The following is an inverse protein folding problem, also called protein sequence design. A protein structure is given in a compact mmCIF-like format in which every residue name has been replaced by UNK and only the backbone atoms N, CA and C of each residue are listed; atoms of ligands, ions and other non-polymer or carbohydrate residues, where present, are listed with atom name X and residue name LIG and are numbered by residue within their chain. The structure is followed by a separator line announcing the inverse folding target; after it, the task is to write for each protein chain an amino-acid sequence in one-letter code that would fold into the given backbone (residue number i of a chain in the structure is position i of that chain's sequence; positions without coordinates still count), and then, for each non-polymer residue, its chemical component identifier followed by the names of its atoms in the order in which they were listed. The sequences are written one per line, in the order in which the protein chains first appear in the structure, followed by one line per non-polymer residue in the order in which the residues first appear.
data_IF_797712171912
#
_entry.id   IF_797712171912
#
_cell.length_a   1.000
_cell.length_b   1.000
_cell.length_c   1.000
_cell.angle_alpha   90.00
_cell.angle_beta   90.00
_cell.angle_gamma   90.00
#
_symmetry.space_group_name_H-M   'P 1'
#
loop_
_entity.id
_entity.type
_entity.pdbx_description
1 polymer ?
#
# COMPACT_ATOMS: atom_id res chain seq x y z
N UNK A 1 7.66 -19.11 -1.78
CA UNK A 1 8.41 -18.83 -3.31
C UNK A 1 7.57 -18.90 -4.40
N UNK A 2 7.45 -20.07 -4.56
CA UNK A 2 6.45 -20.72 -5.75
C UNK A 2 4.96 -20.04 -5.92
N UNK A 3 4.08 -19.77 -4.81
CA UNK A 3 2.83 -18.82 -4.85
C UNK A 3 2.95 -17.76 -5.36
N UNK A 4 3.95 -17.01 -4.65
CA UNK A 4 4.16 -15.10 -4.75
C UNK A 4 4.60 -15.24 -6.60
N UNK A 5 5.51 -16.09 -7.01
CA UNK A 5 5.84 -15.79 -8.40
C UNK A 5 4.87 -16.08 -9.11
N UNK A 6 4.03 -17.12 -9.13
CA UNK A 6 2.25 -17.54 -10.05
C UNK A 6 1.84 -16.27 -9.84
N UNK A 7 1.62 -15.90 -8.46
CA UNK A 7 0.70 -14.94 -8.39
C UNK A 7 1.23 -13.42 -9.41
N UNK A 8 2.42 -13.46 -9.56
CA UNK A 8 2.93 -12.31 -10.37
C UNK A 8 2.82 -12.81 -11.83
N UNK A 9 2.72 -13.97 -12.39
CA UNK A 9 2.88 -14.23 -13.58
C UNK A 9 1.50 -13.99 -13.90
N UNK A 10 0.43 -14.48 -13.55
CA UNK A 10 -0.68 -14.85 -13.57
C UNK A 10 -1.38 -12.82 -13.39
N UNK A 11 -0.68 -12.35 -12.65
CA UNK A 11 -1.34 -10.67 -12.83
C UNK A 11 -0.95 -9.98 -14.00
N UNK A 12 0.60 -10.17 -14.48
CA UNK A 12 0.82 -9.89 -15.87
C UNK A 12 0.35 -10.46 -16.85
N UNK A 13 -0.06 -11.97 -17.17
CA UNK A 13 -1.02 -12.38 -17.68
C UNK A 13 -1.96 -11.68 -18.08
N UNK A 14 -2.60 -11.48 -17.05
CA UNK A 14 -4.58 -10.61 -17.04
C UNK A 14 -3.96 -9.24 -17.11
N UNK A 15 -2.87 -8.28 -17.10
CA UNK A 15 -2.45 -6.99 -17.74
C UNK A 15 -2.88 -6.83 -19.56
N UNK A 16 -1.93 -8.48 -19.86
CA UNK A 16 -1.49 -8.57 -21.38
C UNK A 16 -2.84 -9.17 -22.12
N UNK A 17 -4.21 -9.44 -21.71
CA UNK A 17 -5.23 -10.12 -21.59
C UNK A 17 -6.58 -9.19 -21.89
N UNK A 18 -6.95 -9.14 -22.94
CA UNK A 18 -8.73 -8.70 -22.92
C UNK A 18 -9.73 -9.51 -22.12
N UNK A 19 -9.45 -10.50 -21.49
CA UNK A 19 -10.27 -11.13 -21.05
C UNK A 19 -9.77 -11.59 -19.28
N UNK A 20 -10.52 -11.74 -18.55
CA UNK A 20 -10.30 -11.98 -16.98
C UNK A 20 -10.00 -13.44 -16.82
N UNK A 21 -8.99 -13.55 -16.65
CA UNK A 21 -8.15 -14.58 -16.74
C UNK A 21 -7.63 -15.45 -15.14
N UNK A 22 -7.49 -13.70 -14.49
CA UNK A 22 -7.22 -14.33 -13.34
C UNK A 22 -7.96 -13.37 -11.85
N UNK A 23 -9.48 -14.31 -11.72
CA UNK A 23 -10.52 -13.49 -10.52
C UNK A 23 -9.82 -14.00 -9.45
N UNK A 24 -9.38 -13.06 -8.57
CA UNK A 24 -9.33 -13.51 -7.14
C UNK A 24 -10.53 -13.67 -6.44
N UNK A 25 -10.82 -14.60 -6.05
CA UNK A 25 -12.22 -15.00 -4.76
C UNK A 25 -11.89 -14.61 -3.85
N UNK A 26 -13.21 -14.68 -2.52
CA UNK A 26 -12.39 -14.19 -1.08
C UNK A 26 -11.96 -15.59 -0.71
N UNK A 27 -12.18 -17.02 -1.40
CA UNK A 27 -11.17 -17.80 -0.56
C UNK A 27 -9.55 -17.59 -1.22
N UNK A 28 -9.34 -17.33 -2.28
CA UNK A 28 -8.15 -17.12 -2.90
C UNK A 28 -7.62 -16.04 -1.85
N UNK A 29 -8.03 -15.17 -2.04
CA UNK A 29 -8.01 -14.10 -0.89
C UNK A 29 -7.26 -14.27 0.44
N UNK A 30 -8.63 -15.04 1.05
CA UNK A 30 -7.79 -15.55 2.12
C UNK A 30 -6.67 -16.35 2.63
N UNK A 31 -6.30 -17.33 1.43
CA UNK A 31 -5.24 -17.89 1.15
C UNK A 31 -4.16 -17.31 0.65
N UNK A 32 -4.01 -16.15 0.08
CA UNK A 32 -2.58 -15.24 -0.35
C UNK A 32 -2.51 -14.31 0.71
N UNK A 33 -3.26 -13.81 1.74
CA UNK A 33 -3.06 -13.27 2.79
C UNK A 33 -2.53 -13.82 3.74
N UNK A 34 -3.32 -15.30 4.01
CA UNK A 34 -2.24 -16.25 5.06
C UNK A 34 -0.57 -16.43 4.47
N UNK A 35 -0.41 -16.67 3.05
CA UNK A 35 1.05 -16.92 2.77
C UNK A 35 1.61 -15.75 2.09
N UNK A 36 1.31 -14.29 2.81
CA UNK A 36 1.97 -12.96 2.85
C UNK A 36 3.18 -12.99 4.17
N UNK A 37 2.31 -13.98 4.78
CA UNK A 37 3.45 -13.91 6.53
C UNK A 37 4.60 -14.94 6.13
N UNK A 38 4.74 -15.68 5.29
CA UNK A 38 5.63 -16.83 4.64
C UNK A 38 6.60 -16.31 2.94
N UNK A 39 5.89 -15.33 2.69
CA UNK A 39 6.60 -14.47 1.37
C UNK A 39 7.75 -13.52 1.76
N UNK A 40 8.85 -13.68 0.76
CA UNK A 40 9.88 -13.05 0.69
C UNK A 40 9.35 -11.48 0.25
N UNK A 41 9.82 -10.14 0.90
CA UNK A 41 9.84 -8.81 0.77
C UNK A 41 8.98 -8.74 -0.69
N UNK A 42 9.70 -9.13 -1.44
CA UNK A 42 9.35 -9.08 -3.52
C UNK A 42 8.39 -9.78 -3.97
N UNK A 43 7.53 -10.88 -2.83
CA UNK A 43 6.72 -11.76 -2.85
C UNK A 43 5.26 -10.78 -2.32
N UNK A 44 6.27 -10.46 -1.37
CA UNK A 44 4.46 -9.39 -0.82
C UNK A 44 4.13 -8.76 -1.62
N UNK A 45 5.28 -8.06 -1.86
CA UNK A 45 4.78 -6.61 -3.30
C UNK A 45 4.02 -7.22 -4.06
N UNK A 46 4.20 -8.41 -5.07
CA UNK A 46 3.45 -9.00 -5.98
C UNK A 46 2.18 -9.27 -5.37
N UNK A 47 1.91 -9.92 -4.24
CA UNK A 47 0.70 -10.26 -3.65
C UNK A 47 -0.06 -9.22 -3.32
N UNK A 48 0.18 -8.22 -2.49
CA UNK A 48 -0.31 -7.08 -2.45
C UNK A 48 -0.85 -5.99 -3.67
N UNK A 49 -0.18 -6.22 -4.50
CA UNK A 49 -0.35 -5.57 -5.90
C UNK A 49 -1.57 -6.44 -6.91
N UNK A 50 -1.34 -7.44 -6.40
CA UNK A 50 -2.64 -8.60 -7.12
C UNK A 50 -4.05 -8.39 -6.58
N UNK A 51 -3.47 -8.03 -4.98
CA UNK A 51 -4.87 -8.15 -3.95
C UNK A 51 -5.39 -6.67 -4.21
N UNK A 52 -4.38 -5.90 -5.00
CA UNK A 52 -5.48 -4.53 -4.93
C UNK A 52 -6.30 -3.96 -6.05
N UNK A 53 -6.22 -5.41 -6.90
CA UNK A 53 -7.19 -5.00 -7.88
C UNK A 53 -8.58 -5.61 -6.89
N UNK A 54 -8.47 -6.31 -6.35
CA UNK A 54 -9.41 -7.45 -5.22
C UNK A 54 -10.87 -6.14 -4.75
N UNK A 55 -12.29 -6.13 -4.95
CA UNK A 55 -12.74 -5.05 -4.34
C UNK A 55 -13.59 -6.34 -3.23
N UNK A 56 -13.65 -5.88 -2.23
CA UNK A 56 -14.30 -6.26 -0.94
C UNK A 56 -16.14 -6.32 -1.34
N UNK A 57 -16.26 -7.42 -0.99
CA UNK A 57 -18.07 -7.52 -1.30
C UNK A 57 -19.22 -6.55 -0.15
N UNK A 58 -17.96 -6.77 1.10
CA UNK A 58 -19.35 -5.55 2.07
C UNK A 58 -17.66 -4.55 3.00
N UNK A 59 -17.86 -3.59 3.63
CA UNK A 59 -17.84 -2.88 4.50
C UNK A 59 -16.15 -3.67 5.40
N UNK A 60 -17.16 -5.19 6.01
CA UNK A 60 -16.94 -5.96 7.27
C UNK A 60 -15.54 -6.93 6.80
N UNK A 61 -15.73 -7.02 5.45
CA UNK A 61 -14.82 -7.69 4.52
C UNK A 61 -13.69 -6.97 4.40
N UNK A 62 -13.76 -5.47 4.11
CA UNK A 62 -12.64 -4.48 3.87
C UNK A 62 -11.84 -4.13 5.25
N UNK A 63 -12.49 -4.19 6.37
CA UNK A 63 -12.08 -4.04 7.36
C UNK A 63 -11.09 -5.70 7.90
N UNK A 64 -11.32 -6.15 7.81
CA UNK A 64 -10.47 -7.52 7.78
C UNK A 64 -9.65 -7.45 7.07
N UNK A 65 -9.64 -7.53 5.80
CA UNK A 65 -8.27 -7.11 4.94
C UNK A 65 -7.10 -6.13 5.56
N UNK A 66 -8.06 -5.04 5.83
CA UNK A 66 -7.34 -3.98 6.24
C UNK A 66 -6.29 -4.58 7.49
N UNK A 67 -7.04 -4.92 8.69
CA UNK A 67 -6.48 -5.21 9.21
C UNK A 67 -5.24 -6.40 9.44
N UNK A 68 -5.39 -7.19 8.37
CA UNK A 68 -4.38 -8.21 7.97
C UNK A 68 -3.78 -7.64 7.20
N UNK A 69 -3.19 -6.86 6.60
CA UNK A 69 -2.49 -5.76 6.02
C UNK A 69 -1.63 -4.87 6.73
N UNK A 70 -2.42 -4.12 7.85
CA UNK A 70 -1.67 -3.44 8.85
C UNK A 70 -0.74 -3.82 9.07
N UNK A 71 0.09 -4.51 9.34
CA UNK A 71 1.47 -5.23 10.25
C UNK A 71 2.06 -4.92 9.12
N UNK A 72 1.83 -4.87 7.84
CA UNK A 72 3.07 -4.64 6.92
C UNK A 72 3.28 -2.96 6.81
N UNK A 73 2.65 -2.20 7.52
CA UNK A 73 3.17 -0.71 7.47
C UNK A 73 3.90 -0.89 8.31
N UNK A 74 4.61 -1.45 9.24
CA UNK A 74 5.89 -1.70 9.72
C UNK A 74 7.21 -2.22 8.94
N UNK A 75 7.22 -2.45 7.85
CA UNK A 75 8.33 -3.47 7.02
C UNK A 75 9.38 -2.72 6.82
N UNK A 76 10.37 -2.96 7.33
CA UNK A 76 11.94 -2.79 6.54
C UNK A 76 11.94 -1.88 5.11
N UNK A 77 11.41 -2.90 3.99
CA UNK A 77 11.47 -2.56 2.44
C UNK A 77 10.42 -1.19 2.33
N UNK A 78 10.49 -0.36 2.25
CA UNK A 78 9.32 0.46 1.55
C UNK A 78 8.79 0.45 0.63
N UNK A 79 9.10 -0.76 -0.55
CA UNK A 79 8.06 -1.11 -1.41
C UNK A 79 6.78 -1.55 -1.01
N UNK A 80 7.37 -3.09 -0.09
CA UNK A 80 6.21 -3.30 0.84
C UNK A 80 5.57 -2.31 1.98
N UNK A 81 5.74 -1.20 1.83
CA UNK A 81 5.13 -0.59 2.74
C UNK A 81 4.18 0.32 1.87
N UNK A 82 4.71 1.14 0.55
CA UNK A 82 3.80 1.57 -0.52
C UNK A 82 2.64 0.99 -0.87
N UNK A 83 3.15 -0.77 -1.10
CA UNK A 83 1.95 -1.05 -1.81
C UNK A 83 0.88 -2.14 -0.59
N UNK A 84 0.98 -1.77 0.81
CA UNK A 84 0.28 -2.28 1.55
C UNK A 84 -0.53 -0.37 1.74
N UNK A 85 -0.03 0.43 1.76
CA UNK A 85 -0.40 1.63 1.26
C UNK A 85 -1.97 1.46 0.70
N UNK A 86 -1.36 1.28 -0.57
CA UNK A 86 -2.43 1.41 -1.65
C UNK A 86 -3.46 0.73 -1.68
N UNK A 87 -3.09 -0.10 -1.28
CA UNK A 87 -4.04 -1.57 -0.65
C UNK A 87 -5.06 -0.66 0.34
N UNK A 88 -4.51 -0.86 1.45
CA UNK A 88 -5.08 -0.41 2.55
C UNK A 88 -6.09 1.01 1.94
N UNK A 89 -6.22 2.11 1.34
CA UNK A 89 -6.77 2.84 0.25
C UNK A 89 -8.03 2.69 -0.40
N UNK A 90 -7.60 2.05 -1.00
CA UNK A 90 -8.80 1.32 -2.14
C UNK A 90 -9.63 0.61 -1.22
N UNK A 91 -9.32 -0.42 0.06
CA UNK A 91 -10.45 -0.91 0.88
C UNK A 91 -11.21 0.12 1.82
N UNK A 92 -10.21 1.05 2.12
CA UNK A 92 -11.18 2.40 2.54
C UNK A 92 -12.11 2.73 1.92
N UNK A 93 -12.34 2.80 0.63
CA UNK A 93 -13.53 3.69 0.12
C UNK A 93 -14.96 2.84 0.47
N UNK A 94 -14.63 1.27 0.29
CA UNK A 94 -15.74 0.89 1.50
C UNK A 94 -16.02 0.85 2.82
N UNK A 95 -15.20 1.32 3.70
CA UNK A 95 -15.49 0.66 5.04
C UNK A 95 -16.50 2.35 5.08
N UNK A 96 -17.42 2.00 6.05
CA UNK A 96 -18.58 3.34 6.62
C UNK A 96 -18.46 3.90 7.73
N UNK A 97 -17.46 2.77 8.70
CA UNK A 97 -16.85 3.45 9.91
C UNK A 97 -16.62 4.84 9.74
N UNK A 98 -16.51 5.80 10.08
CA UNK A 98 -15.80 6.94 10.20
C UNK A 98 -14.64 7.03 11.36
N UNK A 99 -14.75 6.27 12.26
CA UNK A 99 -13.29 6.18 13.30
C UNK A 99 -12.68 4.84 12.84
N UNK A 100 -12.89 3.86 11.82
CA UNK A 100 -12.20 3.43 11.48
C UNK A 100 -11.50 4.04 10.67
N UNK A 101 -11.48 4.58 9.88
CA UNK A 101 -10.64 5.64 8.66
C UNK A 101 -10.03 6.26 9.47
N UNK A 102 -10.72 6.75 9.97
CA UNK A 102 -9.47 8.01 11.04
C UNK A 102 -8.54 6.93 11.52
N UNK A 103 -8.75 5.87 12.50
CA UNK A 103 -7.69 5.42 13.22
C UNK A 103 -6.66 4.82 12.59
N UNK A 104 -6.91 4.25 10.67
CA UNK A 104 -5.83 4.44 9.76
C UNK A 104 -5.16 5.49 9.08
N UNK A 105 -5.89 6.23 9.25
CA UNK A 105 -5.12 7.16 8.85
C UNK A 105 -3.99 7.78 9.70
N UNK A 106 -4.45 7.28 10.99
CA UNK A 106 -3.27 7.57 12.21
C UNK A 106 -2.07 7.00 11.64
N UNK A 107 -2.26 5.62 11.59
CA UNK A 107 -1.44 4.26 11.72
C UNK A 107 -0.84 4.81 10.15
N UNK A 108 -1.34 5.35 9.16
CA UNK A 108 -0.43 5.25 7.79
C UNK A 108 0.35 6.57 8.43
N UNK A 109 0.38 7.09 9.02
CA UNK A 109 1.00 8.53 9.22
C UNK A 109 2.36 8.73 9.48
N UNK A 110 2.88 7.76 9.92
CA UNK A 110 4.49 7.32 10.75
C UNK A 110 4.89 6.57 9.62
N UNK A 111 4.88 5.51 8.63
CA UNK A 111 5.20 4.98 8.23
C UNK A 111 5.64 5.74 6.89
N UNK A 112 4.41 7.13 6.74
CA UNK A 112 4.50 7.80 5.59
C UNK A 112 6.06 8.99 5.80
N UNK A 113 5.51 8.94 7.05
CA UNK A 113 6.74 10.19 7.29
C UNK A 113 8.34 9.02 7.72
N UNK A 114 8.54 8.01 7.67
CA UNK A 114 9.45 7.16 7.81
C UNK A 114 10.56 7.24 6.11
N UNK A 115 9.56 6.88 4.95
CA UNK A 115 9.49 6.68 3.74
C UNK A 115 10.38 8.02 3.37
N UNK A 116 10.34 9.25 4.00
CA UNK A 116 11.20 10.61 4.00
C UNK A 116 12.30 10.52 4.41
N UNK A 117 12.78 9.33 5.20
CA UNK A 117 14.24 9.55 5.58
C UNK A 117 15.00 8.55 5.05
N UNK A 118 14.38 7.84 4.16
CA UNK A 118 15.39 6.71 3.26
C UNK A 118 16.34 7.60 1.98
N UNK A 119 17.31 6.96 1.75
CA UNK A 119 18.05 6.91 0.07
C UNK A 119 16.95 8.62 -0.71
N UNK A 120 17.75 9.42 -1.26
CA UNK A 120 17.32 10.43 -1.85
C UNK A 120 16.24 10.33 -2.95
N UNK A 121 16.53 8.72 -3.81
CA UNK A 121 15.84 8.41 -4.68
C UNK A 121 14.72 7.48 -4.17
N UNK A 122 14.23 6.89 -2.86
CA UNK A 122 13.51 6.36 -2.63
C UNK A 122 12.32 7.14 -1.80
N UNK A 123 13.52 8.71 -1.34
CA UNK A 123 12.50 9.79 -0.79
C UNK A 123 11.66 10.53 -1.98
N UNK A 124 12.21 10.66 -3.06
CA UNK A 124 11.63 11.16 -4.33
C UNK A 124 10.55 10.72 -4.87
N UNK A 125 10.37 9.25 -4.64
CA UNK A 125 9.07 8.03 -5.32
C UNK A 125 8.15 8.26 -4.28
N UNK A 126 8.48 8.45 -2.85
CA UNK A 126 7.91 8.33 -1.55
C UNK A 126 6.83 10.07 -1.62
N UNK A 127 7.66 11.32 -1.94
CA UNK A 127 6.81 12.26 -1.78
C UNK A 127 6.27 12.00 -3.66
N UNK A 128 6.52 11.79 -4.18
CA UNK A 128 5.03 11.76 -5.36
C UNK A 128 3.87 10.81 -4.96
N UNK A 129 4.44 9.87 -4.50
CA UNK A 129 3.09 8.70 -3.63
C UNK A 129 2.35 9.73 -2.58
N UNK A 130 3.33 10.40 -1.76
CA UNK A 130 2.35 11.14 -0.30
C UNK A 130 1.63 12.06 -1.27
N UNK A 131 2.04 12.98 -2.32
CA UNK A 131 1.36 14.04 -3.05
C UNK A 131 0.20 13.79 -3.42
N UNK A 132 0.29 12.43 -4.24
CA UNK A 132 -1.53 11.89 -4.80
C UNK A 132 -2.20 11.37 -3.46
N UNK A 133 -1.47 10.93 -2.53
CA UNK A 133 -2.02 10.23 -1.04
C UNK A 133 -3.12 11.91 -0.79
N UNK A 134 -2.18 12.59 -0.28
CA UNK A 134 -2.63 13.70 0.48
C UNK A 134 -3.99 14.54 -0.80
N UNK A 135 -4.09 14.68 -1.89
CA UNK A 135 -5.02 15.09 -2.87
C UNK A 135 -6.01 13.64 -3.05
N UNK A 136 -5.98 12.82 -2.48
CA UNK A 136 -7.24 12.13 -2.25
C UNK A 136 -7.49 12.25 -0.71
N UNK A 137 -6.76 12.51 0.10
CA UNK A 137 -7.36 12.45 1.38
C UNK A 137 -6.16 13.20 2.26
N UNK A 138 -6.36 14.65 2.23
CA UNK A 138 -5.67 15.72 3.11
C UNK A 138 -5.62 15.44 4.51
N UNK A 139 -6.05 14.27 5.15
CA UNK A 139 -6.32 14.61 6.71
C UNK A 139 -5.23 13.40 7.14
N UNK A 140 -4.25 13.06 6.55
CA UNK A 140 -3.16 11.58 6.90
C UNK A 140 -2.35 12.47 7.22
N UNK A 141 -1.84 13.58 6.63
CA UNK A 141 -0.87 14.50 7.23
C UNK A 141 -0.73 15.73 7.37
N UNK A 142 -1.86 15.86 7.39
CA UNK A 142 -2.47 17.63 7.97
C UNK A 142 -1.21 17.82 9.81
N UNK A 143 -1.32 17.15 10.44
CA UNK A 143 -0.77 17.43 11.79
C UNK A 143 1.20 17.46 11.17
N UNK A 144 1.95 17.00 10.09
CA UNK A 144 3.06 16.42 9.80
C UNK A 144 3.71 17.08 8.92
N UNK A 145 3.62 18.12 8.73
CA UNK A 145 3.77 19.55 7.72
C UNK A 145 5.55 19.61 7.65
N UNK A 146 6.25 19.82 8.87
CA UNK A 146 7.41 19.70 9.21
C UNK A 146 8.36 18.61 8.57
N UNK A 147 7.79 17.38 8.08
CA UNK A 147 8.47 16.24 7.69
C UNK A 147 8.66 16.89 6.32
N UNK A 148 8.31 17.44 5.72
CA UNK A 148 8.28 18.39 4.44
C UNK A 148 9.34 19.23 3.99
N UNK A 149 10.03 20.26 5.50
CA UNK A 149 10.94 21.11 5.29
C UNK A 149 12.19 20.48 4.29
N UNK A 150 12.06 20.68 3.24
CA UNK A 150 14.15 20.85 3.19
C UNK A 150 15.15 20.94 3.54
N UNK A 151 15.81 20.30 3.31
CA UNK A 151 17.08 20.18 3.87
C UNK A 151 18.26 20.65 3.25
N UNK A 152 19.53 21.25 3.93
CA UNK A 152 20.06 21.92 2.64
C UNK A 152 20.78 20.97 2.07
N UNK A 153 21.08 19.94 2.80
CA UNK A 153 21.70 18.76 2.05
C UNK A 153 20.57 17.71 0.84
N UNK A 154 19.17 18.45 0.48
CA UNK A 154 18.92 17.56 -0.18
C UNK A 154 19.18 17.90 -1.66
N UNK A 155 18.93 16.72 -2.58
CA UNK A 155 18.83 17.10 -4.12
C UNK A 155 17.84 18.11 -4.20
N UNK A 156 18.18 18.59 -5.36
CA UNK A 156 17.42 19.45 -6.12
C UNK A 156 16.19 18.86 -6.62
N UNK A 157 15.89 18.02 -7.23
CA UNK A 157 14.18 17.02 -7.38
C UNK A 157 13.67 16.77 -6.17
N UNK A 158 14.48 16.28 -4.74
CA UNK A 158 13.42 16.14 -3.69
C UNK A 158 13.08 17.59 -3.15
N UNK A 159 13.56 18.71 -3.39
CA UNK A 159 13.39 20.01 -2.84
C UNK A 159 12.37 20.55 -3.46
N UNK A 160 11.91 20.16 -5.25
CA UNK A 160 11.15 20.55 -6.10
C UNK A 160 9.82 19.64 -5.93
N UNK A 161 9.66 18.53 -5.17
CA UNK A 161 8.66 18.02 -5.15
C UNK A 161 7.71 18.08 -4.45
#
# INVERSE_FOLDING_TARGET
MVVANVVAALAEIQDNSSRPIFEITSHTLSKLLTALNECTEWGQVFILDALSRYKAADAREAENIVERVTPRLQHANCAVVLSAVKMILQQMELITSTDVVRNLCKKMAPPLVTLLSAEPEIQFVALRNINLIVQRRPTILAHEIKVFFCKYNDPVYVKME
#
